data_IF_518065949836
#
_entry.id   IF_518065949836
#
_cell.length_a   1.000
_cell.length_b   1.000
_cell.length_c   1.000
_cell.angle_alpha   90.00
_cell.angle_beta   90.00
_cell.angle_gamma   90.00
#
_symmetry.space_group_name_H-M   'P 1'
#
loop_
_entity.id
_entity.type
_entity.pdbx_description
1 polymer ?
#
# COMPACT_ATOMS: atom_id res chain seq x y z
N UNK A 1 -18.55 67.14 61.12
CA UNK A 1 -20.05 66.19 60.92
C UNK A 1 -18.97 65.10 60.70
N UNK A 2 -19.91 63.61 61.07
CA UNK A 2 -19.45 62.44 60.86
C UNK A 2 -19.73 62.04 59.62
N UNK A 3 -19.34 61.12 58.78
CA UNK A 3 -19.39 59.95 58.94
C UNK A 3 -17.75 59.48 57.50
N UNK A 4 -17.71 58.11 58.51
CA UNK A 4 -16.39 56.95 58.04
C UNK A 4 -16.99 55.68 57.43
N UNK A 5 -16.53 55.24 56.89
CA UNK A 5 -16.57 53.64 56.43
C UNK A 5 -15.36 53.58 55.35
N UNK A 6 -14.85 52.00 55.18
CA UNK A 6 -14.54 50.78 56.44
C UNK A 6 -13.88 49.96 55.37
N UNK A 7 -12.41 49.35 56.05
CA UNK A 7 -11.23 49.02 54.72
C UNK A 7 -12.28 47.44 54.35
N UNK A 8 -11.83 47.31 53.25
CA UNK A 8 -11.78 45.53 52.84
C UNK A 8 -10.18 45.26 52.62
N UNK A 9 -9.19 44.80 53.15
CA UNK A 9 -8.30 43.85 53.01
C UNK A 9 -9.26 42.53 51.86
N UNK A 10 -8.17 43.14 51.30
CA UNK A 10 -7.66 41.37 49.67
C UNK A 10 -6.11 41.13 49.95
N UNK A 11 -5.61 40.08 50.57
CA UNK A 11 -4.51 39.71 50.52
C UNK A 11 -4.62 39.17 48.73
N UNK A 12 -3.32 39.86 48.28
CA UNK A 12 -3.36 38.56 47.14
C UNK A 12 -2.10 37.87 47.73
N UNK A 13 -2.53 36.51 47.69
CA UNK A 13 -1.87 35.40 48.05
C UNK A 13 -0.73 35.14 46.36
N UNK A 14 0.62 35.59 46.42
CA UNK A 14 1.71 35.00 45.29
C UNK A 14 1.53 33.21 45.35
N UNK A 15 1.20 32.80 44.37
CA UNK A 15 0.65 31.91 43.88
C UNK A 15 2.86 31.65 43.18
N UNK A 16 2.99 30.68 43.85
CA UNK A 16 4.60 30.79 43.66
C UNK A 16 4.75 30.20 42.31
N UNK A 17 5.36 30.47 41.42
CA UNK A 17 6.02 29.94 40.54
C UNK A 17 6.52 28.81 40.35
N UNK A 18 6.00 27.66 40.35
CA UNK A 18 6.66 26.20 40.68
C UNK A 18 7.37 26.35 38.95
N UNK A 19 8.81 25.68 39.34
CA UNK A 19 9.67 25.34 37.97
C UNK A 19 8.95 24.64 37.10
N UNK A 20 9.56 25.46 35.60
CA UNK A 20 8.81 25.14 34.25
C UNK A 20 9.75 23.92 33.93
N UNK A 21 9.88 22.59 35.07
CA UNK A 21 10.13 21.72 34.59
C UNK A 21 9.66 20.15 34.05
N UNK A 22 8.14 20.64 33.66
CA UNK A 22 7.11 19.57 33.19
C UNK A 22 7.43 20.10 31.72
N UNK A 23 7.04 21.12 30.91
CA UNK A 23 7.29 21.37 29.56
C UNK A 23 8.45 20.94 28.83
N UNK A 24 9.59 21.16 29.29
CA UNK A 24 10.75 20.95 28.34
C UNK A 24 11.03 19.28 28.26
N UNK A 25 10.78 18.87 29.44
CA UNK A 25 10.80 17.28 29.32
C UNK A 25 9.97 16.62 28.11
N UNK A 26 8.27 16.96 28.24
CA UNK A 26 7.27 16.64 27.25
C UNK A 26 7.70 17.01 25.96
N UNK A 27 8.64 18.13 25.73
CA UNK A 27 9.08 18.68 23.94
C UNK A 27 9.85 17.44 24.05
N UNK A 28 11.16 17.34 24.75
CA UNK A 28 11.84 16.43 24.39
C UNK A 28 11.59 15.05 24.25
N UNK A 29 10.64 14.54 25.36
CA UNK A 29 10.25 13.43 24.77
C UNK A 29 9.15 13.00 23.59
N UNK A 30 8.60 14.41 23.48
CA UNK A 30 7.90 14.14 21.72
C UNK A 30 8.49 14.15 20.60
N UNK A 31 9.86 15.38 20.80
CA UNK A 31 10.92 15.16 19.62
C UNK A 31 11.41 13.60 19.42
N UNK A 32 11.77 13.17 20.49
CA UNK A 32 12.28 11.95 20.84
C UNK A 32 11.85 11.09 19.95
N UNK A 33 10.27 11.28 20.24
CA UNK A 33 9.04 10.13 19.51
C UNK A 33 8.70 10.39 18.42
N UNK A 34 9.27 11.90 18.18
CA UNK A 34 8.77 12.13 16.30
C UNK A 34 10.11 11.72 15.47
N UNK A 35 11.47 11.79 16.20
CA UNK A 35 12.38 11.25 15.53
C UNK A 35 12.49 10.05 14.91
N UNK A 36 11.86 9.00 15.92
CA UNK A 36 11.65 7.10 16.09
C UNK A 36 10.75 7.08 15.69
N UNK A 37 9.73 7.69 15.46
CA UNK A 37 8.33 7.59 14.33
C UNK A 37 8.10 8.81 13.40
N UNK A 38 8.86 8.63 12.15
CA UNK A 38 8.92 9.45 11.07
C UNK A 38 7.22 9.63 10.42
N UNK A 39 6.74 8.14 10.34
CA UNK A 39 5.39 8.41 9.12
C UNK A 39 4.41 8.36 10.34
N UNK A 40 4.60 8.71 11.47
CA UNK A 40 3.34 9.40 12.29
C UNK A 40 2.31 8.58 12.82
N UNK A 41 2.18 7.51 13.00
CA UNK A 41 1.17 6.34 12.83
C UNK A 41 1.67 5.72 14.87
N UNK A 42 2.35 5.84 15.56
CA UNK A 42 2.69 5.80 16.86
C UNK A 42 2.84 4.49 16.94
N UNK A 43 4.19 3.81 15.82
CA UNK A 43 4.77 2.45 16.19
C UNK A 43 6.33 3.22 15.53
N UNK A 44 7.54 2.54 16.80
CA UNK A 44 8.58 2.71 16.22
C UNK A 44 9.02 2.51 15.24
N UNK A 45 9.87 3.55 14.43
CA UNK A 45 10.11 3.33 12.97
C UNK A 45 11.54 1.46 12.89
N UNK A 46 11.94 1.89 13.73
CA UNK A 46 13.18 0.74 13.72
C UNK A 46 12.65 -0.84 13.79
N UNK A 47 11.68 -0.73 15.07
CA UNK A 47 10.83 -1.65 15.69
C UNK A 47 9.69 -2.20 14.10
N UNK A 48 9.16 -1.50 13.69
CA UNK A 48 8.68 -1.96 11.88
C UNK A 48 9.78 -2.59 11.24
N UNK A 49 10.43 -2.10 10.81
CA UNK A 49 11.76 -2.24 10.06
C UNK A 49 12.36 -3.65 10.72
N UNK A 50 12.21 -4.18 11.82
CA UNK A 50 12.48 -5.48 12.20
C UNK A 50 11.45 -6.61 12.14
N UNK A 51 10.15 -5.98 12.22
CA UNK A 51 9.26 -7.27 11.82
C UNK A 51 8.86 -7.56 10.49
N UNK A 52 9.53 -6.19 9.57
CA UNK A 52 9.08 -6.61 8.16
C UNK A 52 10.49 -7.07 7.96
N UNK A 53 11.44 -7.30 8.48
CA UNK A 53 12.58 -7.88 7.71
C UNK A 53 12.35 -9.28 8.27
N UNK A 54 11.76 -9.66 9.65
CA UNK A 54 11.60 -11.39 10.19
C UNK A 54 10.40 -11.72 9.54
N UNK A 55 9.81 -11.04 8.68
CA UNK A 55 8.49 -11.56 8.82
C UNK A 55 7.96 -11.48 6.67
N UNK A 56 9.04 -10.71 6.39
CA UNK A 56 8.74 -10.98 4.96
C UNK A 56 9.00 -12.22 4.25
N UNK A 57 8.57 -12.45 3.26
CA UNK A 57 7.42 -13.52 3.02
C UNK A 57 8.60 -14.70 1.99
N UNK A 58 8.68 -15.75 2.12
CA UNK A 58 8.92 -16.25 0.60
C UNK A 58 8.20 -16.49 -0.04
N UNK A 59 7.79 -15.63 -1.75
CA UNK A 59 6.92 -15.84 -2.79
C UNK A 59 7.16 -17.07 -3.53
N UNK A 60 6.36 -18.10 -3.93
CA UNK A 60 6.47 -19.11 -4.93
C UNK A 60 5.61 -18.55 -6.09
N UNK A 61 6.49 -18.37 -7.63
CA UNK A 61 5.45 -18.13 -8.12
C UNK A 61 5.33 -19.14 -9.80
N UNK A 62 4.25 -19.73 -10.21
CA UNK A 62 3.92 -20.25 -11.24
C UNK A 62 5.13 -20.48 -11.92
N UNK A 63 5.71 -21.93 -12.69
CA UNK A 63 6.48 -22.09 -13.89
C UNK A 63 6.21 -21.21 -14.93
N UNK A 64 7.47 -20.31 -15.37
CA UNK A 64 7.34 -20.06 -16.77
C UNK A 64 6.80 -20.49 -18.00
N UNK A 65 6.62 -21.69 -18.10
CA UNK A 65 5.73 -22.59 -18.61
C UNK A 65 4.44 -22.22 -18.87
N UNK A 66 3.56 -22.13 -17.40
CA UNK A 66 2.00 -21.62 -16.99
C UNK A 66 2.11 -20.49 -16.97
N UNK A 67 2.56 -19.43 -15.90
CA UNK A 67 2.48 -18.10 -15.72
C UNK A 67 3.56 -17.02 -16.20
N UNK A 68 3.61 -16.02 -17.36
CA UNK A 68 4.54 -15.66 -18.11
C UNK A 68 4.93 -13.98 -17.45
N UNK A 69 3.69 -13.88 -16.49
CA UNK A 69 3.48 -12.27 -16.02
C UNK A 69 4.25 -12.44 -14.58
N UNK A 70 5.46 -11.24 -14.50
CA UNK A 70 6.33 -11.64 -13.78
C UNK A 70 5.68 -10.19 -12.48
N UNK A 71 6.30 -10.48 -11.33
CA UNK A 71 6.65 -9.08 -10.44
C UNK A 71 7.46 -7.95 -11.04
N UNK A 72 7.47 -6.88 -10.59
CA UNK A 72 8.41 -5.52 -10.95
C UNK A 72 8.59 -4.46 -9.42
N UNK A 73 8.77 -3.71 -10.18
CA UNK A 73 8.69 -2.62 -8.85
C UNK A 73 8.31 -1.46 -9.44
N UNK A 74 7.99 -0.27 -8.90
CA UNK A 74 7.32 0.60 -8.72
C UNK A 74 8.35 1.89 -9.54
N UNK A 75 9.50 1.72 -9.08
CA UNK A 75 10.30 2.69 -10.20
C UNK A 75 10.39 2.35 -12.21
N UNK A 76 10.96 1.20 -12.27
CA UNK A 76 10.71 0.31 -13.07
C UNK A 76 9.35 0.74 -13.88
N UNK A 77 8.12 0.17 -13.16
CA UNK A 77 6.86 0.78 -13.92
C UNK A 77 6.89 2.14 -14.00
N UNK A 78 6.84 2.91 -13.72
CA UNK A 78 7.03 4.39 -13.93
C UNK A 78 7.86 4.86 -14.99
N UNK A 79 8.93 4.39 -14.68
CA UNK A 79 9.69 4.82 -16.31
C UNK A 79 9.57 4.10 -17.66
N UNK A 80 8.25 3.10 -17.42
CA UNK A 80 7.76 2.69 -18.91
C UNK A 80 6.25 3.14 -19.23
N UNK A 81 5.61 4.23 -18.65
CA UNK A 81 4.19 4.13 -18.95
C UNK A 81 4.13 5.77 -18.77
N UNK A 82 2.87 6.34 -19.60
CA UNK A 82 2.72 7.64 -19.70
C UNK A 82 1.47 7.56 -18.31
N UNK A 83 1.29 8.43 -17.58
CA UNK A 83 -0.07 9.29 -17.37
C UNK A 83 -1.41 9.59 -18.24
N UNK A 84 -2.27 9.44 -18.24
CA UNK A 84 -2.95 9.65 -19.11
C UNK A 84 -4.78 10.26 -18.39
N UNK A 85 -5.60 10.67 -18.84
CA UNK A 85 -6.63 11.23 -18.02
C UNK A 85 -8.29 10.74 -19.11
N UNK A 86 -8.86 9.59 -18.05
CA UNK A 86 -9.86 9.23 -19.05
C UNK A 86 -11.28 10.58 -19.06
N UNK A 87 -11.78 10.39 -20.19
CA UNK A 87 -13.34 11.30 -20.00
C UNK A 87 -14.43 10.42 -20.74
N UNK A 88 -14.80 10.03 -19.52
CA UNK A 88 -16.68 9.27 -19.81
C UNK A 88 -17.08 9.87 -21.35
N UNK A 89 -17.11 9.17 -22.33
CA UNK A 89 -17.45 9.43 -23.79
C UNK A 89 -16.64 10.37 -25.01
N UNK A 90 -15.88 11.08 -24.37
CA UNK A 90 -14.36 11.46 -25.09
C UNK A 90 -12.99 11.10 -25.16
N UNK A 91 -12.42 11.79 -26.33
CA UNK A 91 -10.50 10.96 -25.93
C UNK A 91 -10.43 11.40 -24.68
N UNK A 92 -9.57 10.60 -24.11
CA UNK A 92 -8.47 10.81 -23.38
C UNK A 92 -7.47 12.09 -22.95
N UNK A 93 -7.05 12.35 -22.17
CA UNK A 93 -5.74 13.61 -22.52
C UNK A 93 -4.37 13.01 -21.84
N UNK A 94 -3.27 12.72 -22.32
CA UNK A 94 -1.83 13.03 -21.93
C UNK A 94 -1.71 13.73 -20.56
N UNK A 95 -1.94 13.09 -19.48
CA UNK A 95 -1.29 14.46 -18.00
C UNK A 95 0.34 14.27 -18.04
N UNK A 96 1.12 12.82 -18.10
CA UNK A 96 2.33 13.22 -18.16
C UNK A 96 2.87 12.36 -19.24
N UNK A 97 3.79 12.47 -20.01
CA UNK A 97 4.88 11.89 -21.23
C UNK A 97 5.08 10.14 -20.85
N UNK A 98 5.15 9.77 -21.79
CA UNK A 98 6.16 8.59 -21.64
C UNK A 98 7.54 8.54 -20.58
N UNK A 99 7.44 7.67 -19.47
CA UNK A 99 8.58 7.83 -18.93
C UNK A 99 8.65 9.42 -17.76
N UNK A 100 8.39 9.39 -17.95
CA UNK A 100 8.02 10.72 -17.23
C UNK A 100 7.36 10.72 -15.89
N UNK A 101 6.64 9.90 -15.41
CA UNK A 101 6.06 9.55 -14.25
C UNK A 101 6.69 9.05 -13.27
N UNK A 102 7.31 10.20 -12.16
CA UNK A 102 7.98 9.69 -11.37
C UNK A 102 7.20 9.58 -9.84
N UNK A 103 7.93 9.38 -8.67
CA UNK A 103 7.34 8.84 -7.34
C UNK A 103 6.80 10.56 -7.18
N UNK A 104 7.92 11.24 -7.43
CA UNK A 104 7.59 12.61 -7.15
C UNK A 104 6.26 13.45 -7.66
N UNK A 105 6.01 12.97 -8.72
CA UNK A 105 4.89 13.67 -9.04
C UNK A 105 3.87 12.97 -9.97
N UNK A 106 3.94 11.52 -9.64
CA UNK A 106 2.61 10.79 -9.63
C UNK A 106 1.38 11.62 -9.00
N UNK A 107 1.52 12.23 -7.60
CA UNK A 107 0.72 12.77 -7.04
C UNK A 107 0.12 13.80 -7.03
N UNK A 108 1.15 14.98 -7.59
CA UNK A 108 0.87 16.28 -7.68
C UNK A 108 0.46 16.46 -8.87
N UNK A 109 -0.34 15.82 -9.99
CA UNK A 109 -0.98 16.07 -11.19
C UNK A 109 -2.34 16.84 -10.59
N UNK A 110 -3.01 17.69 -11.87
CA UNK A 110 -4.56 17.81 -11.82
C UNK A 110 -4.97 18.17 -12.94
N UNK A 111 -6.12 17.71 -13.83
CA UNK A 111 -6.87 17.99 -14.77
C UNK A 111 -8.40 18.18 -14.86
N UNK A 112 -8.48 19.06 -15.39
CA UNK A 112 -10.15 19.45 -16.06
C UNK A 112 -10.73 18.73 -16.66
N UNK A 113 -12.57 18.24 -15.88
CA UNK A 113 -12.97 17.19 -16.82
C UNK A 113 -13.63 17.61 -18.00
N UNK A 114 -13.93 16.72 -19.07
CA UNK A 114 -14.61 17.64 -20.29
C UNK A 114 -15.88 17.48 -20.51
N UNK A 115 -16.75 17.86 -20.48
CA UNK A 115 -18.70 17.84 -20.71
C UNK A 115 -18.79 17.18 -22.04
N UNK A 116 -20.20 16.99 -22.29
CA UNK A 116 -20.77 16.60 -23.53
C UNK A 116 -20.18 17.18 -25.11
N UNK A 117 -19.53 18.15 -24.94
CA UNK A 117 -19.27 18.69 -26.02
C UNK A 117 -17.46 18.39 -26.39
N UNK A 118 -16.85 17.61 -25.50
CA UNK A 118 -15.48 17.24 -25.34
C UNK A 118 -14.66 18.63 -25.12
N UNK A 119 -14.86 20.02 -24.43
CA UNK A 119 -14.38 20.83 -23.85
C UNK A 119 -14.18 20.47 -22.77
N UNK A 120 -13.21 21.30 -21.99
CA UNK A 120 -12.81 21.00 -20.78
C UNK A 120 -13.75 22.12 -19.88
N UNK A 121 -14.24 21.50 -18.79
CA UNK A 121 -14.75 22.33 -17.27
C UNK A 121 -14.09 22.81 -16.83
N UNK A 122 -14.88 23.76 -15.48
CA UNK A 122 -14.15 23.90 -14.59
C UNK A 122 -13.95 23.15 -13.34
N UNK A 123 -14.17 22.25 -13.77
CA UNK A 123 -14.27 21.05 -12.87
C UNK A 123 -13.16 20.38 -12.82
N UNK A 124 -12.67 20.26 -11.37
CA UNK A 124 -10.67 19.89 -11.56
C UNK A 124 -10.60 18.79 -10.33
N UNK A 125 -9.77 17.78 -10.97
CA UNK A 125 -9.79 16.69 -10.14
C UNK A 125 -8.16 16.60 -9.81
N UNK A 126 -7.83 16.59 -8.46
CA UNK A 126 -5.96 15.74 -8.32
C UNK A 126 -6.38 14.32 -7.82
N UNK A 127 -4.68 14.15 -8.88
CA UNK A 127 -4.18 12.26 -8.51
C UNK A 127 -3.63 12.18 -7.77
N UNK A 128 -3.82 12.95 -6.27
CA UNK A 128 -3.72 12.32 -5.16
C UNK A 128 -5.21 11.97 -4.13
N UNK A 129 -5.76 12.41 -4.83
CA UNK A 129 -7.26 11.95 -4.52
C UNK A 129 -7.42 10.44 -5.09
N UNK A 130 -8.37 9.91 -4.34
CA UNK A 130 -9.49 8.36 -5.38
C UNK A 130 -10.37 8.86 -6.44
N UNK A 131 -9.30 9.24 -7.50
CA UNK A 131 -10.00 9.52 -9.07
C UNK A 131 -9.45 8.56 -9.97
N UNK A 132 -9.80 7.50 -10.07
CA UNK A 132 -10.13 6.46 -11.25
C UNK A 132 -9.71 6.68 -12.46
N UNK A 133 -10.05 8.39 -12.91
CA UNK A 133 -9.87 9.01 -14.23
C UNK A 133 -8.38 9.24 -14.72
N UNK A 134 -7.26 9.35 -13.39
CA UNK A 134 -6.45 9.20 -13.82
C UNK A 134 -6.04 7.69 -13.88
N UNK A 135 -4.71 7.15 -14.64
CA UNK A 135 -4.06 6.42 -14.74
C UNK A 135 -2.80 5.81 -15.50
N UNK A 136 -2.38 4.81 -15.55
CA UNK A 136 -1.01 4.82 -15.91
C UNK A 136 -0.83 3.79 -17.10
N UNK A 137 -0.68 4.32 -18.26
CA UNK A 137 -0.61 3.77 -19.13
C UNK A 137 0.80 2.73 -20.17
N UNK A 138 1.45 1.66 -20.09
CA UNK A 138 2.15 1.01 -21.03
C UNK A 138 2.16 1.47 -22.41
N UNK A 139 3.03 1.57 -22.67
CA UNK A 139 2.96 1.82 -24.80
C UNK A 139 2.78 0.32 -24.96
N UNK A 140 2.56 -0.64 -24.91
CA UNK A 140 2.70 -1.63 -25.32
C UNK A 140 3.00 -2.88 -24.27
N UNK A 141 2.35 -4.21 -24.70
CA UNK A 141 2.33 -5.24 -23.54
C UNK A 141 3.66 -5.95 -23.36
N UNK A 142 5.04 -5.29 -23.80
CA UNK A 142 6.13 -5.96 -23.43
C UNK A 142 6.70 -5.41 -21.36
N UNK A 143 6.06 -4.65 -21.69
CA UNK A 143 5.74 -4.24 -19.93
C UNK A 143 5.14 -4.82 -18.80
N UNK A 144 3.97 -6.45 -19.61
CA UNK A 144 3.60 -7.55 -19.13
C UNK A 144 4.47 -8.33 -18.74
N UNK A 145 5.26 -8.14 -19.18
CA UNK A 145 6.71 -9.33 -18.81
C UNK A 145 6.69 -9.08 -17.58
N UNK A 146 6.97 -7.95 -16.66
CA UNK A 146 7.81 -8.08 -15.56
C UNK A 146 9.44 -6.92 -15.96
N UNK A 147 9.40 -7.05 -14.63
CA UNK A 147 11.00 -6.66 -14.33
C UNK A 147 12.12 -8.09 -14.17
N UNK A 148 13.25 -7.90 -14.43
CA UNK A 148 14.13 -9.13 -14.19
C UNK A 148 14.02 -9.63 -12.60
N UNK A 149 14.87 -10.96 -11.84
CA UNK A 149 14.41 -10.61 -10.74
C UNK A 149 15.39 -10.16 -9.77
N UNK A 150 15.96 -9.35 -10.15
CA UNK A 150 16.87 -8.87 -9.16
C UNK A 150 16.39 -7.17 -8.98
N UNK A 151 15.43 -7.22 -9.43
CA UNK A 151 14.32 -5.65 -9.59
C UNK A 151 13.30 -5.95 -8.99
N UNK A 152 12.56 -7.36 -8.62
CA UNK A 152 11.48 -7.69 -8.11
C UNK A 152 11.47 -6.85 -6.57
N UNK A 153 10.82 -6.19 -5.92
CA UNK A 153 10.40 -5.24 -4.91
C UNK A 153 8.98 -5.74 -4.31
N UNK A 154 9.12 -5.84 -2.47
CA UNK A 154 8.15 -6.27 -2.20
C UNK A 154 8.12 -4.67 -0.72
N UNK A 155 6.56 -4.32 -0.79
CA UNK A 155 6.53 -2.63 -0.08
C UNK A 155 5.87 -3.22 1.15
N UNK A 156 6.71 -2.44 2.08
CA UNK A 156 6.30 -2.87 3.40
C UNK A 156 5.54 -1.48 3.99
N UNK A 157 4.16 -2.27 4.55
CA UNK A 157 3.24 -1.28 5.10
C UNK A 157 2.67 -1.85 6.72
N UNK A 158 3.26 -1.24 7.77
CA UNK A 158 3.32 -1.64 8.89
C UNK A 158 1.46 -0.53 9.64
N UNK A 159 0.99 -1.23 10.89
CA UNK A 159 0.59 -0.70 11.64
C UNK A 159 -0.07 -1.38 12.67
N UNK A 160 -0.75 -0.28 13.73
CA UNK A 160 -1.37 -1.02 14.86
C UNK A 160 -2.72 -2.22 14.80
N UNK A 161 -2.55 -2.96 15.13
CA UNK A 161 -3.35 -4.34 14.79
C UNK A 161 -4.85 -4.19 15.33
N UNK A 162 -6.26 -4.41 15.03
CA UNK A 162 -6.72 -4.01 14.91
C UNK A 162 -7.82 -5.23 15.78
N UNK A 163 -6.74 -6.35 15.17
CA UNK A 163 -7.31 -7.52 15.65
C UNK A 163 -6.83 -8.46 17.17
N UNK A 164 -5.68 -7.86 17.31
CA UNK A 164 -4.95 -8.62 18.55
C UNK A 164 -4.54 -7.35 19.49
N UNK A 165 -4.88 -6.89 20.34
CA UNK A 165 -4.71 -5.82 21.39
C UNK A 165 -3.51 -5.26 21.69
N UNK A 166 -2.74 -3.84 21.50
CA UNK A 166 -1.23 -3.82 21.26
C UNK A 166 -0.38 -4.54 20.32
N UNK A 167 -1.18 -5.20 19.52
CA UNK A 167 -0.03 -6.26 18.35
C UNK A 167 -0.20 -5.30 17.39
N UNK A 168 0.33 -5.78 16.52
CA UNK A 168 0.66 -5.21 15.14
C UNK A 168 0.42 -5.77 13.49
N UNK A 169 -0.07 -5.07 12.76
CA UNK A 169 -0.17 -5.94 11.41
C UNK A 169 0.96 -5.61 10.54
N UNK A 170 1.31 -6.24 9.26
CA UNK A 170 2.69 -5.77 8.94
C UNK A 170 1.91 -6.67 7.29
N UNK A 171 2.18 -5.85 6.69
CA UNK A 171 1.34 -5.60 5.40
C UNK A 171 3.19 -5.55 4.23
N UNK A 172 2.77 -6.49 3.16
CA UNK A 172 3.50 -7.21 2.67
C UNK A 172 3.26 -7.17 1.00
N UNK A 173 3.29 -6.32 0.21
CA UNK A 173 2.55 -5.55 -0.92
C UNK A 173 3.26 -6.21 -2.51
N UNK A 174 2.90 -6.52 -3.28
CA UNK A 174 3.70 -7.04 -4.22
C UNK A 174 3.14 -6.61 -5.35
N UNK A 175 3.81 -6.00 -6.38
CA UNK A 175 3.66 -5.39 -7.33
C UNK A 175 3.38 -6.43 -8.89
N UNK A 176 2.63 -6.39 -9.77
CA UNK A 176 2.67 -7.17 -10.69
C UNK A 176 2.20 -6.02 -12.03
N UNK A 177 3.18 -6.28 -13.09
CA UNK A 177 2.40 -4.99 -14.05
C UNK A 177 1.52 -5.00 -14.82
N UNK A 178 0.88 -6.89 -14.68
CA UNK A 178 -0.12 -7.28 -15.46
C UNK A 178 -1.11 -8.62 -14.87
N UNK A 179 -2.29 -8.38 -14.62
CA UNK A 179 -2.75 -9.75 -14.41
C UNK A 179 -3.56 -10.40 -15.68
N UNK A 180 -2.87 -11.27 -15.85
CA UNK A 180 -3.58 -12.65 -17.21
C UNK A 180 -4.66 -13.31 -16.36
N UNK A 181 -5.18 -13.69 -15.66
CA UNK A 181 -6.56 -13.58 -15.34
C UNK A 181 -7.29 -14.46 -16.01
N UNK A 182 -8.20 -14.97 -15.60
CA UNK A 182 -9.20 -16.05 -16.86
C UNK A 182 -10.48 -15.09 -17.31
N UNK A 183 -11.02 -15.98 -18.31
CA UNK A 183 -12.32 -15.29 -18.91
C UNK A 183 -12.04 -13.39 -19.73
N UNK A 184 -11.43 -13.33 -20.38
CA UNK A 184 -10.88 -11.86 -20.17
C UNK A 184 -11.00 -10.90 -19.28
N UNK A 185 -10.84 -11.38 -17.98
CA UNK A 185 -10.86 -10.25 -16.37
C UNK A 185 -9.39 -9.71 -16.54
N UNK A 186 -8.42 -9.94 -17.50
CA UNK A 186 -7.07 -9.37 -17.26
C UNK A 186 -7.43 -7.96 -17.21
N UNK A 187 -6.38 -7.13 -16.62
CA UNK A 187 -6.30 -6.00 -16.03
C UNK A 187 -4.47 -5.62 -16.34
N UNK A 188 -3.74 -4.87 -16.76
CA UNK A 188 -2.84 -3.92 -16.62
C UNK A 188 -2.51 -3.68 -15.20
N UNK A 189 -1.52 -3.42 -14.66
CA UNK A 189 -0.91 -3.61 -13.02
C UNK A 189 -2.25 -4.35 -11.98
N UNK A 190 -1.02 -4.76 -11.11
CA UNK A 190 -1.66 -5.72 -9.85
C UNK A 190 -1.34 -5.31 -8.34
N UNK A 191 -2.03 -5.27 -7.48
CA UNK A 191 -1.12 -4.85 -6.35
C UNK A 191 -1.74 -6.43 -5.47
N UNK A 192 -0.96 -7.17 -5.03
CA UNK A 192 -1.34 -8.38 -4.12
C UNK A 192 -0.83 -7.96 -2.47
N UNK A 193 -1.60 -8.61 -2.17
CA UNK A 193 -0.66 -9.14 -0.22
C UNK A 193 -0.81 -10.34 0.50
N UNK A 194 0.38 -10.11 1.66
CA UNK A 194 -0.13 -10.86 2.57
C UNK A 194 0.08 -9.78 3.94
N UNK A 195 -0.91 -10.04 5.21
CA UNK A 195 -1.07 -9.05 5.87
C UNK A 195 -0.36 -10.28 7.23
N UNK A 196 1.31 -9.86 8.25
CA UNK A 196 1.41 -10.97 9.15
C UNK A 196 0.59 -9.97 10.10
N UNK A 197 0.16 -10.55 10.82
CA UNK A 197 -0.32 -10.00 12.68
C UNK A 197 0.65 -10.85 14.14
N UNK A 198 1.38 -9.61 14.49
CA UNK A 198 1.85 -10.05 15.57
C UNK A 198 1.13 -9.61 16.95
N UNK A 199 1.92 -9.51 18.30
CA UNK A 199 1.22 -9.49 19.22
C UNK A 199 2.24 -7.94 19.91
N UNK A 200 1.83 -7.75 20.68
CA UNK A 200 2.97 -6.25 21.62
C UNK A 200 4.44 -6.51 21.20
N UNK A 201 5.02 -8.22 21.63
CA UNK A 201 6.36 -8.42 22.01
C UNK A 201 6.75 -8.56 20.22
N UNK A 202 6.16 -8.39 19.30
CA UNK A 202 6.85 -8.85 17.82
C UNK A 202 6.43 -10.93 17.92
N UNK A 203 5.69 -11.66 18.09
CA UNK A 203 5.75 -12.91 17.89
C UNK A 203 4.58 -13.03 17.31
N UNK A 204 4.36 -13.93 16.09
CA UNK A 204 3.43 -14.23 14.80
C UNK A 204 2.13 -14.84 15.84
N UNK A 205 1.20 -13.88 15.19
CA UNK A 205 -0.53 -14.90 15.96
C UNK A 205 -1.21 -15.31 14.41
N UNK A 206 -0.99 -14.96 13.55
CA UNK A 206 -1.78 -14.82 12.32
C UNK A 206 -1.30 -14.27 10.80
N UNK A 207 -1.41 -14.75 9.64
CA UNK A 207 -1.58 -14.15 8.45
C UNK A 207 -2.52 -13.91 8.08
N UNK A 208 -2.89 -12.72 7.40
CA UNK A 208 -4.12 -12.82 6.14
C UNK A 208 -3.65 -13.14 4.73
N UNK A 209 -3.90 -14.00 3.88
CA UNK A 209 -3.50 -13.87 2.45
C UNK A 209 -4.84 -13.43 1.94
N UNK A 210 -4.29 -12.46 0.69
CA UNK A 210 -5.47 -12.09 0.24
C UNK A 210 -5.71 -12.62 -1.28
N UNK A 211 -7.03 -12.58 -1.49
CA UNK A 211 -7.18 -13.17 -2.90
C UNK A 211 -8.32 -12.60 -3.52
N UNK A 212 -8.21 -11.66 -4.64
CA UNK A 212 -8.88 -10.67 -5.50
C UNK A 212 -9.77 -9.71 -4.51
N UNK A 213 -11.31 -9.49 -4.07
CA UNK A 213 -11.78 -8.99 -3.07
C UNK A 213 -11.92 -9.52 -1.33
N UNK A 214 -11.46 -10.56 -1.27
CA UNK A 214 -11.09 -11.11 0.05
C UNK A 214 -9.95 -11.93 0.42
N UNK A 215 -10.01 -13.17 0.86
CA UNK A 215 -8.84 -13.87 1.28
C UNK A 215 -8.85 -14.50 2.55
N UNK A 216 -8.31 -15.20 3.58
CA UNK A 216 -8.15 -16.02 4.31
C UNK A 216 -7.42 -15.84 5.27
N UNK A 217 -7.70 -16.33 6.40
CA UNK A 217 -6.60 -15.83 7.66
C UNK A 217 -6.27 -17.10 8.31
N UNK A 218 -5.05 -17.64 8.50
CA UNK A 218 -4.15 -19.15 8.73
C UNK A 218 -3.46 -18.62 10.20
N UNK A 219 -3.24 -19.33 10.95
CA UNK A 219 -2.19 -19.77 12.22
C UNK A 219 -1.40 -20.32 11.43
N UNK A 220 0.26 -20.57 12.48
CA UNK A 220 1.10 -20.90 12.07
C UNK A 220 1.20 -22.08 11.54
N UNK A 221 0.29 -23.00 12.48
CA UNK A 221 0.23 -24.62 11.86
C UNK A 221 -0.48 -24.71 10.64
N UNK A 222 -1.40 -23.82 9.69
CA UNK A 222 -1.69 -23.96 8.73
C UNK A 222 -0.87 -23.70 7.58
N UNK A 223 0.18 -22.82 7.55
CA UNK A 223 1.28 -21.97 7.32
C UNK A 223 2.80 -23.27 6.67
N UNK A 224 3.39 -23.02 5.71
CA UNK A 224 4.51 -23.35 5.88
C UNK A 224 5.60 -22.04 5.46
N UNK A 225 6.76 -22.59 6.36
CA UNK A 225 7.97 -21.66 6.88
C UNK A 225 9.16 -21.95 6.27
N UNK A 226 9.97 -20.69 6.12
CA UNK A 226 11.14 -20.86 5.13
C UNK A 226 12.03 -20.01 6.63
N UNK A 227 12.41 -20.92 7.90
CA UNK A 227 12.71 -19.95 8.70
C UNK A 227 11.74 -19.39 9.38
N UNK A 228 11.79 -17.85 9.53
CA UNK A 228 10.80 -17.12 10.21
C UNK A 228 10.03 -16.21 8.95
N UNK A 229 10.17 -16.96 7.19
CA UNK A 229 9.65 -16.43 6.13
C UNK A 229 7.89 -17.16 6.46
N UNK A 230 7.14 -16.98 6.36
CA UNK A 230 6.24 -16.74 5.42
C UNK A 230 6.36 -18.15 4.09
N UNK A 231 5.53 -18.90 3.78
CA UNK A 231 5.25 -19.20 2.10
C UNK A 231 4.57 -18.86 1.51
N UNK A 232 3.98 -18.20 0.73
CA UNK A 232 3.21 -17.72 0.11
C UNK A 232 3.32 -18.65 -1.90
N UNK A 233 2.00 -18.75 -1.72
CA UNK A 233 1.94 -19.35 -3.45
C UNK A 233 0.85 -18.36 -4.12
N UNK A 234 1.82 -17.62 -5.26
CA UNK A 234 0.98 -16.62 -6.01
C UNK A 234 0.15 -17.40 -7.47
N UNK A 235 -1.11 -17.38 -7.42
CA UNK A 235 -1.75 -17.87 -8.40
C UNK A 235 -1.23 -17.79 -9.81
N UNK A 236 -1.60 -18.64 -10.45
CA UNK A 236 -1.44 -17.85 -12.19
C UNK A 236 -2.07 -16.96 -12.53
N UNK A 237 -2.11 -15.79 -13.18
CA UNK A 237 -2.77 -14.90 -13.76
C UNK A 237 -3.07 -13.88 -13.11
N UNK A 238 -3.74 -14.64 -11.94
CA UNK A 238 -4.60 -13.49 -10.91
C UNK A 238 -3.18 -13.33 -9.93
N UNK A 239 -2.65 -14.01 -9.42
CA UNK A 239 -1.67 -13.51 -8.70
C UNK A 239 -1.96 -14.28 -7.38
N UNK A 240 -3.42 -14.45 -6.90
CA UNK A 240 -3.61 -14.18 -5.70
C UNK A 240 -2.82 -15.21 -4.67
N UNK A 241 -2.82 -14.63 -3.21
CA UNK A 241 -2.16 -15.42 -2.37
C UNK A 241 -2.41 -15.88 -1.66
N UNK A 242 -2.01 -17.92 -1.99
CA UNK A 242 -2.67 -18.76 -1.08
C UNK A 242 -1.37 -19.86 -0.11
N UNK A 243 -1.49 -20.24 1.02
CA UNK A 243 -0.52 -21.37 1.87
C UNK A 243 -0.22 -22.39 1.36
N UNK A 244 -1.26 -22.71 0.07
CA UNK A 244 -0.01 -24.18 -0.59
C UNK A 244 -0.19 -23.99 -1.96
N UNK A 245 0.44 -24.98 -2.97
CA UNK A 245 -0.01 -25.35 -4.18
C UNK A 245 -1.33 -25.55 -4.00
N UNK A 246 -1.81 -25.20 -5.08
CA UNK A 246 -3.48 -26.10 -5.49
C UNK A 246 -4.70 -25.53 -6.11
N UNK A 247 -5.46 -25.73 -6.14
CA UNK A 247 -6.44 -25.30 -6.49
C UNK A 247 -7.84 -24.32 -5.77
N UNK A 248 -8.13 -23.20 -6.43
CA UNK A 248 -8.53 -22.70 -5.22
C UNK A 248 -10.31 -22.01 -5.75
N UNK A 249 -11.38 -22.34 -5.38
CA UNK A 249 -12.54 -21.68 -5.65
C UNK A 249 -12.51 -20.38 -5.69
N UNK A 250 -12.88 -19.61 -6.71
CA UNK A 250 -12.94 -17.90 -6.68
C UNK A 250 -14.27 -17.51 -6.38
N UNK A 251 -14.65 -16.37 -6.31
CA UNK A 251 -16.17 -15.79 -6.12
C UNK A 251 -16.95 -16.20 -7.55
N UNK A 252 -16.16 -16.61 -8.74
CA UNK A 252 -16.38 -16.44 -9.61
C UNK A 252 -16.72 -18.08 -10.23
N UNK A 253 -17.81 -18.33 -9.70
CA UNK A 253 -18.40 -19.93 -9.94
C UNK A 253 -17.79 -20.79 -11.68
N UNK A 254 -16.55 -21.71 -11.59
CA UNK A 254 -16.37 -22.50 -12.45
C UNK A 254 -14.62 -21.65 -12.80
N UNK A 255 -14.43 -20.29 -12.14
CA UNK A 255 -13.14 -20.58 -12.53
C UNK A 255 -12.40 -20.24 -11.19
N UNK A 256 -11.76 -21.21 -11.00
CA UNK A 256 -10.51 -21.23 -9.79
C UNK A 256 -9.19 -20.51 -9.94
N UNK A 257 -8.60 -20.02 -9.24
CA UNK A 257 -7.36 -20.34 -9.22
C UNK A 257 -6.24 -21.05 -8.98
N UNK A 258 -4.99 -21.31 -9.92
CA UNK A 258 -4.37 -22.47 -9.53
C UNK A 258 -3.12 -21.90 -9.21
N UNK A 259 -2.18 -22.42 -8.06
CA UNK A 259 -0.91 -22.42 -7.79
C UNK A 259 0.00 -23.74 -7.85
N UNK A 260 1.24 -23.59 -7.77
CA UNK A 260 2.05 -24.29 -7.77
C UNK A 260 3.04 -24.50 -7.34
N UNK A 261 4.00 -25.51 -7.47
CA UNK A 261 5.36 -26.02 -6.83
C UNK A 261 6.24 -25.70 -8.05
N UNK A 262 7.26 -25.11 -7.67
CA UNK A 262 8.79 -25.72 -9.02
C UNK A 262 8.96 -24.18 -9.82
N UNK A 263 8.24 -23.79 -9.40
CA UNK A 263 8.60 -21.89 -9.86
C UNK A 263 9.13 -21.14 -9.79
N UNK A 264 9.78 -20.20 -9.69
CA UNK A 264 10.30 -18.88 -9.30
C UNK A 264 10.21 -19.21 -7.60
N UNK A 265 11.45 -18.66 -6.87
CA UNK A 265 11.30 -19.03 -5.65
C UNK A 265 12.03 -17.12 -5.71
N UNK A 266 10.99 -16.55 -5.13
CA UNK A 266 11.04 -14.73 -4.50
C UNK A 266 11.27 -14.75 -3.29
N UNK A 267 12.94 -14.54 -2.67
CA UNK A 267 13.08 -14.15 -1.20
C UNK A 267 12.91 -12.92 -0.88
N UNK A 268 11.74 -12.77 -0.53
CA UNK A 268 11.08 -10.63 -0.50
C UNK A 268 12.20 -10.38 0.53
N UNK A 269 12.66 -10.69 1.60
CA UNK A 269 13.85 -10.48 2.43
C UNK A 269 14.84 -9.64 1.85
N UNK A 270 15.15 -10.03 0.18
CA UNK A 270 16.43 -9.31 -0.43
C UNK A 270 15.92 -7.96 -0.71
N UNK A 271 15.07 -7.25 -0.87
CA UNK A 271 14.61 -6.20 -1.57
C UNK A 271 13.25 -5.79 -1.10
N UNK A 272 13.32 -5.12 -0.06
CA UNK A 272 12.01 -4.68 0.40
C UNK A 272 12.32 -3.06 1.13
N UNK A 273 11.25 -2.39 1.17
CA UNK A 273 10.99 -1.37 1.73
C UNK A 273 9.97 -0.67 2.71
N UNK A 274 9.54 -0.15 3.52
CA UNK A 274 8.94 0.43 4.43
C UNK A 274 8.44 1.50 3.96
N UNK A 275 7.48 1.70 3.58
CA UNK A 275 6.42 2.87 2.44
C UNK A 275 5.67 3.90 3.58
N UNK A 276 6.19 3.16 5.02
CA UNK A 276 5.13 4.44 5.58
C UNK A 276 3.99 4.66 5.41
N UNK A 277 3.42 5.39 6.21
CA UNK A 277 2.34 5.97 6.12
C UNK A 277 1.70 7.01 4.81
N UNK A 278 0.59 7.05 4.15
CA UNK A 278 0.17 7.93 2.92
C UNK A 278 0.14 9.35 3.52
N UNK A 279 -0.25 9.98 4.77
CA UNK A 279 0.24 10.83 5.83
C UNK A 279 2.12 11.54 4.90
N UNK A 280 2.47 10.27 5.61
CA UNK A 280 4.11 10.29 5.57
C UNK A 280 4.78 9.81 5.03
N UNK A 281 4.98 9.26 3.60
CA UNK A 281 5.27 8.33 3.20
C UNK A 281 7.33 8.65 3.32
N UNK A 282 7.55 7.19 4.24
CA UNK A 282 8.70 6.74 3.62
C UNK A 282 9.85 6.58 2.76
N UNK A 283 10.99 6.09 2.76
CA UNK A 283 12.25 5.81 1.90
C UNK A 283 11.66 6.13 0.28
N UNK A 284 11.45 7.36 0.35
CA UNK A 284 10.85 8.35 -1.18
C UNK A 284 9.53 7.63 -1.89
N UNK A 285 8.80 6.39 -1.22
CA UNK A 285 7.63 5.53 -1.67
C UNK A 285 6.53 6.72 -1.94
N UNK A 286 6.74 7.74 -2.07
CA UNK A 286 5.41 8.97 -2.48
C UNK A 286 4.21 8.64 -3.08
N UNK A 287 4.56 7.20 -3.87
CA UNK A 287 3.68 6.60 -4.84
C UNK A 287 2.25 5.95 -4.19
N UNK A 288 2.35 5.97 -2.52
CA UNK A 288 1.43 5.55 -2.12
C UNK A 288 0.54 7.02 -1.60
N UNK A 289 0.75 8.01 -2.18
CA UNK A 289 -0.30 9.11 -2.41
C UNK A 289 -1.20 9.17 -3.53
N UNK A 290 -0.70 8.46 -4.66
CA UNK A 290 -1.42 8.10 -5.66
C UNK A 290 -2.27 7.29 -5.66
N UNK A 291 -3.66 7.92 -6.05
CA UNK A 291 -4.95 7.93 -5.73
C UNK A 291 -5.82 7.38 -7.50
N UNK A 292 -5.18 7.58 -8.65
CA UNK A 292 -5.46 7.12 -9.81
C UNK A 292 -5.28 5.15 -10.17
N UNK A 293 -5.23 4.78 -11.50
CA UNK A 293 -5.30 3.65 -11.17
C UNK A 293 -3.63 3.27 -11.69
N UNK A 294 -2.95 2.11 -11.56
CA UNK A 294 -2.07 1.55 -11.77
C UNK A 294 -2.56 0.50 -13.46
N UNK A 295 -2.14 1.21 -14.38
CA UNK A 295 -2.99 0.03 -15.96
C UNK A 295 -3.77 1.26 -16.25
N UNK A 296 -4.65 0.64 -17.41
CA UNK A 296 -5.26 0.99 -18.47
C UNK A 296 -6.95 1.32 -17.63
N UNK A 297 -7.87 2.10 -18.20
CA UNK A 297 -9.32 1.89 -18.22
C UNK A 297 -9.76 0.70 -19.36
N UNK A 298 -9.87 -0.20 -18.75
CA UNK A 298 -10.96 -1.19 -19.23
C UNK A 298 -12.40 -1.02 -19.57
N UNK A 299 -13.03 -2.04 -20.04
CA UNK A 299 -14.54 -2.41 -20.44
C UNK A 299 -15.34 -2.10 -19.05
N UNK A 300 -14.96 -2.43 -18.01
CA UNK A 300 -15.55 -3.28 -16.80
C UNK A 300 -14.40 -2.26 -15.71
N UNK A 301 -14.86 -1.69 -14.69
CA UNK A 301 -13.69 -1.68 -13.43
C UNK A 301 -12.59 -2.98 -13.34
N UNK A 302 -13.13 -4.28 -13.40
CA UNK A 302 -12.21 -5.47 -13.33
C UNK A 302 -11.58 -5.81 -14.41
N UNK A 303 -11.28 -5.11 -15.36
CA UNK A 303 -10.97 -4.88 -16.00
C UNK A 303 -9.49 -3.96 -15.98
N UNK A 304 -9.94 -2.59 -15.16
CA UNK A 304 -9.58 -1.90 -15.53
C UNK A 304 -8.32 -2.19 -14.54
N UNK A 305 -6.88 -1.35 -14.31
CA UNK A 305 -6.01 -1.36 -13.35
C UNK A 305 -6.26 -0.73 -12.04
N UNK A 306 -6.00 -1.85 -11.16
CA UNK A 306 -6.58 -1.01 -9.45
C UNK A 306 -5.64 0.18 -9.18
N UNK A 307 -6.20 0.55 -8.34
CA UNK A 307 -6.09 1.89 -7.31
C UNK A 307 -4.85 0.90 -6.85
N UNK A 308 -3.59 2.04 -6.10
CA UNK A 308 -2.57 1.66 -5.43
C UNK A 308 -2.60 1.14 -4.33
N UNK A 309 -1.76 0.45 -3.12
CA UNK A 309 -2.28 -0.26 -1.86
C UNK A 309 -3.28 0.58 -0.74
N UNK A 310 -2.37 1.93 -1.04
CA UNK A 310 -3.33 2.60 0.08
C UNK A 310 -4.54 3.39 -0.27
N UNK A 311 -5.24 3.10 -1.55
CA UNK A 311 -6.14 3.30 -2.06
C UNK A 311 -7.62 2.46 -1.82
N UNK A 312 -6.90 0.74 -1.62
CA UNK A 312 -7.56 -0.04 -1.48
C UNK A 312 -7.99 -0.61 -0.03
N UNK A 313 -9.17 -0.71 0.11
CA UNK A 313 -9.83 -1.07 1.43
C UNK A 313 -8.65 -2.04 2.73
N UNK A 314 -7.96 -2.65 1.51
CA UNK A 314 -7.38 -3.55 2.32
C UNK A 314 -5.83 -2.75 3.12
N UNK A 315 -5.37 -1.89 2.54
CA UNK A 315 -4.91 -0.73 3.47
C UNK A 315 -5.16 -0.72 4.92
N UNK A 316 -6.40 -0.21 5.30
CA UNK A 316 -6.72 -0.09 6.98
C UNK A 316 -7.15 -1.14 7.58
N UNK A 317 -7.85 -2.35 6.32
CA UNK A 317 -8.23 -3.39 7.13
C UNK A 317 -7.22 -4.62 7.03
N UNK A 318 -7.31 -5.66 8.18
CA UNK A 318 -6.45 -6.77 8.35
C UNK A 318 -5.26 -6.65 8.96
#
# INVERSE_FOLDING_TARGET
>A
MRTGRLLLLSTLTLASCGPLVEEEAALGERTDALITDVDLDGIDDAFEDQLAAKFAPEVRLAPSTIDWARPANVDWYLARVHMRFDHSGCPDCQVLALATPTQSNLSTQSHATKGTFCGHTSTVYSSNTSRKEFFLQPPDDTVHNGAPSTAWKVYVHSKKSALVAGGYDIQYWFFYPYNDSYASVNHEADWEHITVTTDSAGNFQSAWYAAHSGGNRYTASQLKWNGTHPIVYSADGSHASYPTAGTYPTEVSGFDDHSYEGGPVWQTWTNWVNVGEKGAPRNGQNFIKYGGRWGEVGELDATSGPQGPSFQGAWNSY
#
